data_IF_415926117095
#
_entry.id   IF_415926117095
#
_cell.length_a   1.000
_cell.length_b   1.000
_cell.length_c   1.000
_cell.angle_alpha   90.00
_cell.angle_beta   90.00
_cell.angle_gamma   90.00
#
_symmetry.space_group_name_H-M   'P 1'
#
loop_
_entity.id
_entity.type
_entity.pdbx_description
1 polymer ?
#
# COMPACT_ATOMS: atom_id res chain seq x y z
N UNK A 1 2.90 -14.36 -5.10
CA UNK A 1 2.76 -12.68 -5.89
C UNK A 1 3.09 -11.57 -5.68
N UNK A 2 1.21 -11.39 -4.89
CA UNK A 2 0.85 -10.46 -4.15
C UNK A 2 2.44 -9.57 -3.31
N UNK A 3 2.98 -10.15 -2.53
CA UNK A 3 3.78 -9.49 -1.93
C UNK A 3 5.16 -9.01 -2.74
N UNK A 4 5.64 -9.58 -3.92
CA UNK A 4 6.78 -8.94 -5.00
C UNK A 4 5.82 -7.97 -5.56
N UNK A 5 4.45 -7.86 -5.83
CA UNK A 5 3.92 -6.42 -6.50
C UNK A 5 3.68 -5.69 -5.40
N UNK A 6 3.66 -6.01 -4.16
CA UNK A 6 3.02 -4.51 -2.74
C UNK A 6 4.86 -4.27 -2.36
N UNK A 7 5.99 -5.14 -2.87
CA UNK A 7 7.22 -4.38 -2.59
C UNK A 7 8.05 -3.62 -4.22
N UNK A 8 6.97 -3.56 -4.80
CA UNK A 8 6.97 -3.15 -6.59
C UNK A 8 6.48 -1.94 -6.31
N UNK A 9 5.83 -1.57 -5.69
CA UNK A 9 4.61 -0.46 -5.54
C UNK A 9 5.10 0.66 -4.50
N UNK A 10 5.71 0.14 -3.47
CA UNK A 10 6.61 0.40 -2.51
C UNK A 10 7.79 0.86 -3.23
N UNK A 11 8.43 -0.07 -3.56
CA UNK A 11 9.61 0.99 -4.42
C UNK A 11 9.63 1.56 -5.59
N UNK A 12 8.32 2.15 -6.17
CA UNK A 12 7.85 2.79 -7.11
C UNK A 12 7.74 4.14 -6.40
N UNK A 13 7.42 4.08 -5.38
CA UNK A 13 7.16 5.16 -4.38
C UNK A 13 8.58 6.31 -4.19
N UNK A 14 9.75 5.40 -4.06
CA UNK A 14 10.78 5.96 -3.90
C UNK A 14 11.57 7.34 -4.98
N UNK A 15 10.89 7.21 -6.34
CA UNK A 15 11.48 8.20 -7.41
C UNK A 15 10.83 9.54 -7.12
N UNK A 16 9.59 9.44 -6.30
CA UNK A 16 8.79 10.44 -5.62
C UNK A 16 9.07 11.38 -4.67
N UNK A 17 10.25 11.34 -3.98
CA UNK A 17 10.99 12.09 -3.40
C UNK A 17 11.89 12.65 -3.87
N UNK A 18 12.34 12.00 -4.82
CA UNK A 18 13.13 12.61 -5.94
C UNK A 18 12.96 14.02 -6.71
N UNK A 19 11.75 13.43 -6.97
CA UNK A 19 11.02 14.25 -8.27
C UNK A 19 10.88 15.72 -6.98
N UNK A 20 10.25 15.69 -6.16
CA UNK A 20 9.72 16.96 -5.11
C UNK A 20 11.07 17.88 -5.02
N UNK A 21 12.34 16.98 -5.07
CA UNK A 21 13.24 18.40 -5.36
C UNK A 21 13.01 19.17 -5.71
N UNK A 22 13.36 20.95 -5.80
CA UNK A 22 12.74 21.91 -6.31
C UNK A 22 14.06 21.93 -8.07
N UNK A 23 14.59 21.28 -8.20
CA UNK A 23 15.90 21.49 -8.85
C UNK A 23 15.30 20.67 -10.38
N UNK A 24 14.45 20.16 -10.67
CA UNK A 24 13.72 19.12 -11.87
C UNK A 24 12.20 19.48 -12.75
N UNK A 25 12.29 21.48 -12.40
CA UNK A 25 11.05 21.82 -12.96
C UNK A 25 10.70 21.56 -13.74
N UNK A 26 11.48 21.07 -15.04
CA UNK A 26 11.29 21.68 -16.58
C UNK A 26 10.54 19.71 -16.82
N UNK A 27 11.23 18.99 -15.93
CA UNK A 27 11.13 16.90 -16.55
C UNK A 27 10.62 16.76 -15.14
N UNK A 28 10.27 17.43 -14.15
CA UNK A 28 9.63 17.18 -13.08
C UNK A 28 7.88 16.55 -13.67
N UNK A 29 7.39 17.22 -14.55
CA UNK A 29 5.74 17.14 -15.04
C UNK A 29 5.88 15.09 -15.80
N UNK A 30 6.88 14.93 -16.78
CA UNK A 30 6.77 13.79 -17.37
C UNK A 30 7.55 12.77 -16.42
N UNK A 31 8.28 13.34 -15.56
CA UNK A 31 8.45 12.26 -14.26
C UNK A 31 7.65 11.59 -13.51
N UNK A 32 6.69 12.89 -13.34
CA UNK A 32 5.38 12.63 -12.60
C UNK A 32 4.49 11.52 -12.98
N UNK A 33 4.18 12.24 -13.94
CA UNK A 33 3.40 11.18 -15.08
C UNK A 33 3.85 9.86 -15.09
N UNK A 34 4.93 9.32 -15.35
CA UNK A 34 5.74 8.15 -15.21
C UNK A 34 5.29 7.59 -14.48
N UNK A 35 5.68 8.01 -13.21
CA UNK A 35 5.13 7.55 -11.61
C UNK A 35 4.15 7.01 -11.31
N UNK A 36 2.98 8.08 -11.12
CA UNK A 36 1.44 7.66 -11.32
C UNK A 36 0.84 6.70 -12.25
N UNK A 37 1.51 6.60 -13.59
CA UNK A 37 0.73 5.03 -14.56
C UNK A 37 1.64 3.86 -14.02
N UNK A 38 2.81 3.85 -13.39
CA UNK A 38 3.43 2.66 -13.21
C UNK A 38 2.48 2.67 -11.58
N UNK A 39 2.25 3.51 -10.64
CA UNK A 39 1.20 3.45 -9.30
C UNK A 39 0.04 2.89 -10.07
N UNK A 40 -0.76 3.43 -10.88
CA UNK A 40 -1.98 2.73 -11.01
C UNK A 40 -2.23 1.34 -11.46
N UNK A 41 -1.06 0.85 -12.40
CA UNK A 41 -0.78 -0.07 -12.69
C UNK A 41 -0.57 -1.12 -11.74
N UNK A 42 0.56 -0.58 -10.85
CA UNK A 42 0.45 -1.27 -9.34
C UNK A 42 -0.37 -2.10 -8.51
N UNK A 43 -0.97 -0.44 -8.14
CA UNK A 43 -2.20 -0.96 -7.30
C UNK A 43 -3.33 -1.46 -8.15
N UNK A 44 -3.55 -1.50 -9.56
CA UNK A 44 -4.21 -2.64 -9.58
C UNK A 44 -4.37 -3.80 -9.24
N UNK A 45 -3.26 -3.97 -10.07
CA UNK A 45 -2.26 -5.63 -10.01
C UNK A 45 -2.40 -6.23 -7.84
N UNK A 46 -2.90 -5.20 -7.54
CA UNK A 46 -2.24 -5.65 -5.74
C UNK A 46 -3.67 -5.73 -5.42
N UNK A 47 -4.37 -4.93 -5.34
CA UNK A 47 -5.81 -4.62 -4.87
C UNK A 47 -6.62 -5.37 -4.87
N UNK A 48 -6.49 -5.77 -6.74
CA UNK A 48 -7.54 -7.17 -6.95
C UNK A 48 -7.71 -8.39 -6.25
N UNK A 49 -6.27 -8.88 -6.17
CA UNK A 49 -6.08 -9.93 -5.70
C UNK A 49 -6.18 -9.85 -4.33
N UNK A 50 -5.72 -9.19 -3.33
CA UNK A 50 -5.67 -8.70 -2.25
C UNK A 50 -7.31 -8.98 -1.68
N UNK A 51 -8.28 -7.87 -2.81
CA UNK A 51 -9.80 -7.61 -1.64
C UNK A 51 -10.54 -9.51 -2.33
N UNK A 52 -10.42 -9.97 -3.51
CA UNK A 52 -10.44 -11.30 -3.67
C UNK A 52 -10.14 -12.42 -2.66
N UNK A 53 -9.14 -12.03 -2.12
CA UNK A 53 -8.51 -12.97 -1.12
C UNK A 53 -9.03 -12.51 0.18
N UNK A 54 -9.56 -11.44 0.81
CA UNK A 54 -9.86 -11.14 1.84
C UNK A 54 -11.66 -11.49 1.69
N UNK A 55 -12.34 -11.73 0.82
CA UNK A 55 -13.52 -11.70 0.30
C UNK A 55 -13.40 -13.32 0.90
N UNK A 56 -12.53 -14.21 0.22
CA UNK A 56 -12.54 -15.54 0.10
C UNK A 56 -12.76 -15.73 1.44
N UNK A 57 -11.80 -15.51 2.31
CA UNK A 57 -11.34 -15.36 4.47
C UNK A 57 -13.02 -15.10 4.96
N UNK A 58 -13.67 -13.95 4.14
CA UNK A 58 -14.89 -13.53 5.13
C UNK A 58 -16.07 -14.24 4.62
N UNK A 59 -16.79 -14.96 5.98
CA UNK A 59 -17.88 -15.62 5.84
C UNK A 59 -19.22 -15.12 4.72
N UNK A 60 -19.57 -15.67 4.03
CA UNK A 60 -20.57 -14.59 3.24
C UNK A 60 -21.79 -14.13 3.95
N UNK A 61 -22.27 -14.26 5.01
CA UNK A 61 -23.37 -13.97 6.19
C UNK A 61 -22.84 -12.29 6.67
N UNK A 62 -21.39 -12.15 6.66
CA UNK A 62 -21.04 -10.80 7.49
C UNK A 62 -20.21 -9.83 6.88
N UNK A 63 -20.01 -10.67 5.12
CA UNK A 63 -18.70 -10.60 4.39
C UNK A 63 -19.29 -8.57 4.31
N UNK A 64 -20.66 -8.54 3.62
CA UNK A 64 -21.33 -7.18 3.23
C UNK A 64 -20.80 -5.76 3.98
N UNK A 65 -21.15 -6.27 5.59
CA UNK A 65 -20.94 -5.22 6.82
C UNK A 65 -19.64 -5.27 7.11
N UNK A 66 -18.81 -6.64 7.06
CA UNK A 66 -17.45 -6.21 7.10
C UNK A 66 -16.76 -5.39 6.15
N UNK A 67 -17.04 -5.82 4.82
CA UNK A 67 -16.40 -4.75 3.64
C UNK A 67 -16.93 -3.29 4.00
N UNK A 68 -18.11 -2.96 4.13
CA UNK A 68 -18.72 -1.51 4.34
C UNK A 68 -17.63 -0.88 5.88
N UNK A 69 -17.49 -1.69 6.89
CA UNK A 69 -16.85 -0.86 8.49
C UNK A 69 -15.04 -1.08 7.73
N UNK A 70 -14.72 -1.77 7.15
CA UNK A 70 -13.65 -1.85 6.61
C UNK A 70 -13.83 -0.61 5.71
N UNK A 71 -13.87 -0.67 4.33
CA UNK A 71 -13.89 0.59 3.42
C UNK A 71 -13.63 1.84 4.11
N UNK A 72 -15.11 2.11 5.25
CA UNK A 72 -15.28 3.14 5.77
C UNK A 72 -13.69 3.65 6.87
N UNK A 73 -13.16 2.49 7.10
CA UNK A 73 -12.32 2.49 8.38
C UNK A 73 -10.80 3.04 7.47
N UNK A 74 -10.24 2.62 6.14
CA UNK A 74 -9.82 2.86 4.92
C UNK A 74 -10.00 4.61 4.65
N UNK A 75 -11.25 4.62 4.00
CA UNK A 75 -11.38 6.21 3.56
C UNK A 75 -11.33 6.91 4.94
N UNK A 76 -11.24 6.69 5.90
CA UNK A 76 -11.45 7.46 7.43
C UNK A 76 -9.78 7.72 7.43
N UNK A 77 -9.02 6.65 7.04
CA UNK A 77 -7.27 6.56 7.46
C UNK A 77 -6.52 7.78 6.27
N UNK A 78 -7.40 8.22 4.96
CA UNK A 78 -7.00 9.19 4.03
C UNK A 78 -6.95 10.50 4.38
N UNK A 79 -7.75 11.13 5.87
CA UNK A 79 -7.63 12.13 6.14
C UNK A 79 -7.43 12.52 7.25
N UNK A 80 -7.12 11.30 8.15
CA UNK A 80 -6.68 11.64 9.51
C UNK A 80 -4.71 11.04 8.83
N UNK A 81 -4.49 10.92 7.80
CA UNK A 81 -2.82 10.80 7.55
C UNK A 81 -2.76 12.42 6.54
N UNK A 82 -3.46 13.03 5.81
CA UNK A 82 -3.44 14.71 5.56
C UNK A 82 -3.43 15.13 6.84
N UNK A 83 -4.22 15.11 7.86
CA UNK A 83 -4.22 16.01 9.44
C UNK A 83 -2.76 15.92 9.76
N UNK A 84 -1.94 14.59 10.17
CA UNK A 84 -0.80 14.47 10.45
C UNK A 84 0.36 15.00 9.51
N UNK A 85 0.43 14.96 8.36
CA UNK A 85 1.34 15.28 7.08
C UNK A 85 1.04 16.43 6.91
N UNK A 86 0.29 17.32 7.51
CA UNK A 86 0.11 18.68 7.07
C UNK A 86 0.95 19.56 7.78
N UNK A 87 0.96 19.56 9.04
CA UNK A 87 1.88 20.08 9.81
C UNK A 87 3.15 19.74 9.59
N UNK A 88 3.43 18.67 9.20
CA UNK A 88 4.61 17.50 9.28
C UNK A 88 5.39 18.43 8.34
N UNK A 89 4.82 19.08 7.13
CA UNK A 89 5.19 19.63 5.43
C UNK A 89 5.60 21.30 6.39
N UNK A 90 4.48 21.81 7.04
CA UNK A 90 5.25 22.99 7.37
C UNK A 90 6.30 23.42 8.38
N UNK A 91 7.32 21.96 8.78
CA UNK A 91 8.14 22.24 9.46
C UNK A 91 9.56 21.47 8.96
N UNK A 92 8.95 20.21 8.08
CA UNK A 92 10.25 19.45 6.72
C UNK A 92 10.00 20.29 5.79
N UNK A 93 10.52 19.81 4.74
CA UNK A 93 10.82 19.76 3.39
C UNK A 93 10.27 18.57 3.16
N UNK A 94 8.92 18.74 2.13
CA UNK A 94 8.68 17.61 1.07
C UNK A 94 9.39 16.67 0.85
N UNK A 95 10.53 16.73 0.56
CA UNK A 95 11.40 15.55 -0.04
C UNK A 95 11.45 14.56 1.14
N UNK A 96 12.21 15.57 2.18
CA UNK A 96 12.40 14.57 3.63
C UNK A 96 10.94 13.61 4.08
N UNK A 97 9.69 14.65 4.22
CA UNK A 97 8.96 14.16 4.65
C UNK A 97 8.53 12.71 4.05
N UNK A 98 8.05 12.84 2.56
CA UNK A 98 7.99 11.72 1.61
C UNK A 98 9.24 10.97 1.67
N UNK A 99 10.71 11.05 2.13
CA UNK A 99 11.44 9.79 2.21
C UNK A 99 11.46 8.89 3.54
N UNK A 100 11.03 9.80 4.58
CA UNK A 100 10.51 8.86 5.92
C UNK A 100 9.28 8.05 5.51
N UNK A 101 7.93 8.64 4.88
CA UNK A 101 7.00 7.64 4.76
C UNK A 101 7.36 6.21 4.33
N UNK A 102 7.52 6.71 2.64
CA UNK A 102 8.41 5.53 2.36
C UNK A 102 9.31 4.51 3.05
N UNK A 103 9.83 5.45 3.69
CA UNK A 103 11.50 4.21 4.44
C UNK A 103 10.19 3.64 5.59
N UNK A 104 9.30 4.44 6.11
CA UNK A 104 7.87 3.64 7.26
C UNK A 104 7.31 2.63 6.68
N UNK A 105 6.91 3.09 5.59
CA UNK A 105 6.01 1.99 4.87
C UNK A 105 6.55 0.70 4.31
N UNK A 106 7.67 0.89 3.64
CA UNK A 106 8.82 -0.51 3.65
C UNK A 106 8.91 -0.90 4.51
N UNK A 107 9.64 -0.94 5.59
CA UNK A 107 9.49 -1.20 6.82
C UNK A 107 8.54 -1.83 7.91
N UNK A 108 7.05 -1.36 7.45
CA UNK A 108 6.17 -2.29 7.71
C UNK A 108 5.86 -3.08 7.01
N UNK A 109 5.73 -3.11 5.82
CA UNK A 109 5.99 -4.01 4.58
C UNK A 109 6.94 -5.40 5.01
N UNK A 110 8.03 -4.96 5.48
CA UNK A 110 9.02 -6.31 5.34
C UNK A 110 8.68 -6.78 6.96
N UNK A 111 7.94 -6.11 8.25
CA UNK A 111 7.64 -6.51 9.11
C UNK A 111 6.40 -7.83 8.32
N UNK A 112 5.58 -7.09 7.99
CA UNK A 112 4.03 -7.94 7.71
C UNK A 112 4.86 -9.52 6.78
N UNK A 113 5.86 -8.82 5.91
CA UNK A 113 6.63 -9.98 5.48
C UNK A 113 7.11 -11.13 6.43
N UNK A 114 7.48 -10.88 7.02
CA UNK A 114 8.66 -11.51 7.91
C UNK A 114 7.55 -11.85 9.17
N UNK A 115 6.42 -11.81 9.53
CA UNK A 115 5.13 -11.74 10.54
C UNK A 115 3.84 -12.96 9.34
N UNK A 116 3.99 -12.36 8.27
CA UNK A 116 2.75 -13.24 7.33
C UNK A 116 2.89 -14.09 6.59
N UNK A 117 4.08 -14.41 6.82
CA UNK A 117 4.77 -15.68 5.57
C UNK A 117 4.34 -16.83 6.13
N UNK A 118 4.23 -16.98 7.64
CA UNK A 118 3.53 -18.23 8.24
C UNK A 118 2.47 -18.16 7.93
N UNK A 119 1.76 -17.07 8.51
CA UNK A 119 -0.06 -17.45 8.14
C UNK A 119 -0.69 -17.83 7.42
N UNK A 120 -0.21 -17.13 5.96
CA UNK A 120 -0.96 -17.35 4.82
C UNK A 120 -0.27 -18.48 4.36
N UNK A 121 0.67 -19.43 4.61
CA UNK A 121 1.67 -20.94 4.12
C UNK A 121 0.35 -22.20 4.18
N UNK A 122 0.05 -20.74 6.06
CA UNK A 122 -1.19 -21.99 6.77
C UNK A 122 -2.52 -22.19 6.22
N UNK A 123 -2.79 -21.03 5.97
CA UNK A 123 -4.25 -21.20 5.47
C UNK A 123 -4.50 -21.85 3.90
N UNK A 124 -3.12 -21.78 3.34
CA UNK A 124 -3.11 -22.49 2.23
C UNK A 124 -2.65 -24.53 2.44
N UNK A 125 -2.60 -24.89 3.84
CA UNK A 125 -2.66 -25.93 4.20
C UNK A 125 -4.02 -26.52 4.74
N UNK A 126 -4.52 -25.60 5.71
CA UNK A 126 -5.52 -25.75 6.51
C UNK A 126 -6.67 -26.08 5.49
N UNK A 127 -6.87 -25.44 4.05
CA UNK A 127 -8.29 -25.62 3.26
C UNK A 127 -7.84 -26.77 2.44
N UNK A 128 -6.56 -27.49 2.56
CA UNK A 128 -6.36 -28.87 1.77
C UNK A 128 -6.52 -29.69 2.52
N UNK A 129 -6.66 -29.73 4.00
CA UNK A 129 -6.91 -30.80 4.98
C UNK A 129 -8.58 -30.63 4.95
N UNK A 130 -9.74 -29.41 5.04
CA UNK A 130 -10.66 -29.59 5.02
C UNK A 130 -11.32 -30.49 3.67
N UNK A 131 -10.81 -30.66 2.36
CA UNK A 131 -11.45 -30.90 1.11
C UNK A 131 -10.47 -32.50 0.89
N UNK A 132 -9.44 -32.88 1.84
CA UNK A 132 -9.25 -34.13 1.59
C UNK A 132 -9.86 -35.26 2.40
#
# INVERSE_FOLDING_TARGET
MLFKALFAEIICLFPLSVVTYPYFQKAAYFMLLGIFTALGFFNTLINVPLITKLQKAVPNEVRARFFSAFETALMAATPLGMAVAGPLLDILEASTLVATLVALSLLASIYCYINFKETIMNIGAEVREMMG
#
